data_IF_021272961533
#
_entry.id   IF_021272961533
#
_cell.length_a   1.000
_cell.length_b   1.000
_cell.length_c   1.000
_cell.angle_alpha   90.00
_cell.angle_beta   90.00
_cell.angle_gamma   90.00
#
_symmetry.space_group_name_H-M   'P 1'
#
loop_
_entity.id
_entity.type
_entity.pdbx_description
1 polymer ?
#
# COMPACT_ATOMS: atom_id res chain seq x y z
N UNK A 1 30.03 15.85 4.84
CA UNK A 1 29.57 15.49 5.96
C UNK A 1 28.10 14.79 5.95
N UNK A 2 27.43 14.24 5.51
CA UNK A 2 26.35 13.54 4.62
C UNK A 2 24.90 13.41 6.47
N UNK A 3 24.19 14.55 7.21
CA UNK A 3 23.49 14.37 7.59
C UNK A 3 22.34 13.22 6.96
N UNK A 4 22.24 11.74 7.66
CA UNK A 4 21.32 11.24 7.04
C UNK A 4 19.69 11.64 8.12
N UNK A 5 19.34 12.54 7.44
CA UNK A 5 17.59 12.50 7.91
C UNK A 5 17.60 11.02 8.26
N UNK A 6 17.03 10.87 10.02
CA UNK A 6 16.37 10.53 10.45
C UNK A 6 14.67 10.08 10.64
N UNK A 7 13.94 9.77 10.05
CA UNK A 7 12.65 9.84 10.36
C UNK A 7 12.32 9.41 11.59
N UNK A 8 11.53 9.85 12.26
CA UNK A 8 10.73 9.35 13.69
C UNK A 8 9.06 9.26 13.55
N UNK A 9 8.30 8.27 13.69
CA UNK A 9 6.77 8.30 14.38
C UNK A 9 6.70 8.68 15.39
N UNK A 10 5.84 9.44 15.54
CA UNK A 10 4.78 9.40 17.00
C UNK A 10 4.16 7.94 17.41
N UNK A 11 4.47 7.22 18.22
CA UNK A 11 3.35 6.03 18.27
C UNK A 11 2.24 6.26 19.79
N UNK A 12 1.49 6.19 19.07
CA UNK A 12 0.91 5.54 20.83
C UNK A 12 -0.12 4.04 20.86
N UNK A 13 0.01 3.52 22.07
CA UNK A 13 -0.11 2.37 22.70
C UNK A 13 -1.05 1.20 21.51
N UNK A 14 -0.06 0.19 22.19
CA UNK A 14 -0.68 -1.27 21.55
C UNK A 14 -1.65 -1.79 21.74
N UNK A 15 -1.80 -2.44 20.30
CA UNK A 15 -2.89 -3.38 20.11
C UNK A 15 -2.09 -4.98 20.96
N UNK A 16 -2.65 -5.28 22.01
CA UNK A 16 -2.25 -6.70 22.20
C UNK A 16 -2.18 -8.26 21.48
N UNK A 17 -0.95 -7.82 21.03
CA UNK A 17 -0.59 -9.41 20.37
C UNK A 17 -1.04 -11.01 21.18
N UNK A 18 -1.35 -11.62 20.51
CA UNK A 18 -2.07 -12.92 21.23
C UNK A 18 -0.40 -13.29 20.70
N UNK A 19 0.36 -14.18 21.67
CA UNK A 19 1.74 -14.96 21.51
C UNK A 19 1.89 -16.15 21.05
N UNK A 20 1.67 -16.62 19.52
CA UNK A 20 1.86 -17.85 19.74
C UNK A 20 1.43 -18.62 18.44
N UNK A 21 1.14 -18.05 17.41
CA UNK A 21 0.72 -17.90 15.29
C UNK A 21 1.22 -17.15 14.75
N UNK A 22 2.55 -17.37 14.25
CA UNK A 22 3.17 -16.37 12.75
C UNK A 22 2.32 -16.49 11.99
N UNK A 23 1.75 -15.14 12.03
CA UNK A 23 0.35 -14.81 10.87
C UNK A 23 1.68 -14.55 9.46
N UNK A 24 1.38 -14.55 8.19
CA UNK A 24 1.50 -14.12 7.23
C UNK A 24 2.40 -12.64 6.81
N UNK A 25 1.88 -12.10 8.04
CA UNK A 25 2.86 -10.78 7.84
C UNK A 25 4.12 -10.76 8.96
N UNK A 26 4.47 -11.86 9.09
CA UNK A 26 5.36 -12.34 9.65
C UNK A 26 6.21 -13.09 9.32
N UNK A 27 5.88 -13.56 8.24
CA UNK A 27 6.69 -14.18 7.28
C UNK A 27 6.62 -13.60 5.85
N UNK A 28 7.86 -12.40 5.88
CA UNK A 28 8.26 -11.58 4.38
C UNK A 28 8.32 -11.82 3.66
N UNK A 29 9.23 -13.23 3.44
CA UNK A 29 9.90 -13.64 2.50
C UNK A 29 8.68 -14.85 1.87
N UNK A 30 7.96 -15.18 2.28
CA UNK A 30 6.48 -15.99 2.10
C UNK A 30 5.86 -15.40 1.39
N UNK A 31 5.54 -14.14 2.13
CA UNK A 31 4.66 -13.02 1.45
C UNK A 31 5.70 -12.43 -0.07
N UNK A 32 6.73 -11.74 0.34
CA UNK A 32 7.20 -11.06 -1.23
C UNK A 32 7.06 -12.31 -2.54
N UNK A 33 7.10 -13.67 -2.55
CA UNK A 33 7.26 -14.39 -2.79
C UNK A 33 5.64 -15.19 -3.65
N UNK A 34 4.59 -14.98 -2.64
CA UNK A 34 3.17 -15.27 -3.08
C UNK A 34 3.07 -14.00 -3.72
N UNK A 35 3.27 -12.78 -3.58
CA UNK A 35 3.21 -11.60 -4.41
C UNK A 35 4.27 -11.39 -5.73
N UNK A 36 5.32 -12.68 -6.70
CA UNK A 36 5.80 -12.84 -7.29
C UNK A 36 5.22 -12.43 -9.03
N UNK A 37 3.82 -12.76 -8.91
CA UNK A 37 3.49 -12.45 -10.22
C UNK A 37 3.28 -11.12 -10.64
N UNK A 38 3.56 -9.92 -9.59
CA UNK A 38 3.56 -8.27 -10.16
C UNK A 38 4.47 -8.24 -10.76
N UNK A 39 4.24 -7.48 -12.00
CA UNK A 39 5.42 -6.83 -12.50
C UNK A 39 5.39 -5.44 -12.03
N UNK A 40 6.25 -5.20 -10.97
CA UNK A 40 6.90 -4.15 -10.22
C UNK A 40 7.25 -3.06 -10.90
N UNK A 41 8.31 -3.41 -11.82
CA UNK A 41 8.88 -2.24 -13.20
C UNK A 41 7.75 -1.59 -13.70
N UNK A 42 6.86 -2.27 -14.39
CA UNK A 42 5.70 -1.84 -15.30
C UNK A 42 4.62 -0.78 -14.30
N UNK A 43 4.40 -1.45 -12.84
CA UNK A 43 3.43 -0.96 -12.48
C UNK A 43 4.18 0.91 -11.70
N UNK A 44 5.09 0.62 -11.20
CA UNK A 44 6.09 2.12 -11.06
C UNK A 44 6.08 2.85 -12.06
N UNK A 45 6.20 2.50 -13.24
CA UNK A 45 5.99 2.98 -14.38
C UNK A 45 4.58 4.08 -14.80
N UNK A 46 3.68 3.13 -13.94
CA UNK A 46 2.50 3.78 -14.26
C UNK A 46 1.98 4.74 -13.42
N UNK A 47 2.27 4.32 -12.05
CA UNK A 47 2.44 5.41 -11.10
C UNK A 47 3.14 6.54 -11.09
N UNK A 48 4.57 6.60 -12.11
CA UNK A 48 5.06 7.78 -12.14
C UNK A 48 4.35 8.37 -13.19
N UNK A 49 3.92 8.05 -14.05
CA UNK A 49 3.49 8.32 -15.66
C UNK A 49 1.83 9.22 -15.06
N UNK A 50 1.20 8.82 -14.26
CA UNK A 50 0.01 9.34 -13.16
C UNK A 50 0.77 10.47 -12.20
N UNK A 51 1.62 10.62 -11.75
CA UNK A 51 2.38 11.40 -11.20
C UNK A 51 2.75 12.67 -11.62
N UNK A 52 3.08 12.48 -12.98
CA UNK A 52 4.06 13.25 -13.60
C UNK A 52 2.43 14.14 -14.56
N UNK A 53 1.24 13.32 -14.36
CA UNK A 53 0.14 13.71 -15.18
C UNK A 53 -0.95 14.59 -13.96
N UNK A 54 -0.69 14.23 -12.81
CA UNK A 54 -1.48 14.72 -12.21
C UNK A 54 -1.08 15.24 -10.69
N UNK A 55 0.16 15.76 -10.67
CA UNK A 55 1.21 16.58 -9.74
C UNK A 55 1.25 18.00 -9.86
N UNK A 56 0.73 19.07 -9.41
CA UNK A 56 0.69 20.59 -9.49
C UNK A 56 1.31 21.26 -8.61
N UNK A 57 2.53 20.77 -7.64
CA UNK A 57 3.25 21.12 -6.88
C UNK A 57 4.15 22.23 -7.82
N UNK A 58 4.77 23.34 -6.67
CA UNK A 58 5.49 24.53 -7.39
C UNK A 58 6.19 24.47 -7.98
N UNK A 59 6.45 25.66 -8.93
CA UNK A 59 7.32 25.68 -10.59
C UNK A 59 8.55 25.35 -10.04
N UNK A 60 9.13 26.40 -8.87
CA UNK A 60 10.74 25.83 -8.91
C UNK A 60 10.96 24.12 -8.42
N UNK A 61 9.67 23.56 -8.43
CA UNK A 61 10.70 21.68 -8.34
C UNK A 61 10.04 21.30 -9.93
N UNK A 62 9.74 21.81 -11.14
CA UNK A 62 9.03 21.39 -12.16
C UNK A 62 11.20 21.47 -13.11
N UNK A 63 11.47 20.66 -12.76
CA UNK A 63 12.34 19.76 -13.78
C UNK A 63 11.65 18.75 -14.32
N UNK A 64 11.16 18.09 -15.65
CA UNK A 64 10.36 17.58 -16.35
C UNK A 64 9.31 16.65 -16.26
N UNK A 65 8.11 17.35 -14.65
CA UNK A 65 6.97 17.05 -14.31
C UNK A 65 6.99 16.46 -13.92
N UNK A 66 7.41 15.66 -13.20
CA UNK A 66 7.42 14.32 -12.06
C UNK A 66 7.66 14.45 -10.82
N UNK A 67 6.94 13.58 -9.76
CA UNK A 67 7.55 13.19 -8.36
C UNK A 67 9.04 12.96 -8.27
N UNK A 68 9.24 13.48 -7.28
CA UNK A 68 10.95 13.21 -7.05
C UNK A 68 11.19 12.82 -5.45
N UNK A 69 9.99 12.71 -4.91
CA UNK A 69 9.34 11.96 -3.80
C UNK A 69 8.71 11.21 -3.52
N UNK A 70 8.39 10.32 -2.67
CA UNK A 70 7.64 8.97 -2.58
C UNK A 70 7.41 8.36 -1.40
N UNK A 71 6.20 8.47 -0.62
CA UNK A 71 5.95 7.66 0.59
C UNK A 71 5.28 6.23 0.08
N UNK A 72 5.86 5.10 0.12
CA UNK A 72 4.85 4.02 0.52
C UNK A 72 4.25 3.38 1.89
N UNK A 73 2.88 3.67 1.94
CA UNK A 73 2.35 2.92 3.12
C UNK A 73 2.35 1.52 3.14
N UNK A 74 1.85 0.84 4.13
CA UNK A 74 2.10 -0.59 4.19
C UNK A 74 2.39 -1.19 3.29
N UNK A 75 3.38 -1.30 3.41
CA UNK A 75 4.67 -1.16 1.86
C UNK A 75 5.22 -2.74 1.97
N UNK A 76 5.19 -3.24 3.63
CA UNK A 76 5.60 -4.88 3.29
C UNK A 76 6.54 -4.99 3.18
N UNK A 77 7.19 -6.14 1.78
CA UNK A 77 8.13 -6.05 1.89
C UNK A 77 8.77 -4.97 0.93
N UNK A 78 8.22 -3.57 0.79
CA UNK A 78 8.37 -2.77 -0.07
C UNK A 78 9.08 -2.80 -1.56
N UNK A 79 8.24 -3.50 -2.34
CA UNK A 79 8.79 -3.87 -3.68
C UNK A 79 9.27 -2.80 -4.79
N UNK A 80 7.79 -1.95 -4.42
CA UNK A 80 7.95 -0.82 -5.37
C UNK A 80 8.81 0.86 -4.54
N UNK A 81 8.88 0.52 -3.11
CA UNK A 81 10.06 1.29 -2.52
C UNK A 81 11.35 1.35 -3.06
N UNK A 82 11.74 -0.25 -3.32
CA UNK A 82 13.20 -0.05 -3.96
C UNK A 82 13.06 -0.07 -5.31
N UNK A 83 12.14 -0.47 -5.99
CA UNK A 83 11.60 0.12 -7.72
C UNK A 83 12.20 1.31 -8.07
N UNK A 84 11.41 2.62 -7.05
CA UNK A 84 11.14 4.23 -7.06
C UNK A 84 12.91 4.31 -6.41
N UNK A 85 13.31 3.28 -6.06
CA UNK A 85 14.79 3.98 -5.44
C UNK A 85 15.81 3.62 -6.66
N UNK A 86 15.49 2.56 -7.47
CA UNK A 86 16.44 2.14 -8.34
C UNK A 86 16.07 3.27 -9.67
N UNK A 87 15.01 3.89 -9.62
CA UNK A 87 14.80 5.35 -10.38
C UNK A 87 15.58 7.02 -10.26
N UNK A 88 15.81 6.55 -8.94
CA UNK A 88 16.74 7.72 -8.44
C UNK A 88 15.79 8.89 -7.45
N UNK A 89 14.66 8.23 -7.28
CA UNK A 89 13.67 8.83 -6.06
C UNK A 89 13.84 9.19 -4.68
N UNK A 90 13.97 9.84 -4.25
CA UNK A 90 13.83 9.73 -2.49
C UNK A 90 12.55 9.30 -1.80
N UNK A 91 12.72 8.03 -1.54
CA UNK A 91 11.58 6.95 -0.93
C UNK A 91 11.89 7.09 0.32
N UNK A 92 10.48 6.71 1.13
CA UNK A 92 10.22 6.40 2.28
C UNK A 92 9.17 5.31 2.20
N UNK A 93 9.38 4.27 2.91
CA UNK A 93 8.39 3.02 3.30
C UNK A 93 7.83 2.70 4.38
N UNK A 94 6.67 2.80 5.23
CA UNK A 94 6.16 2.49 6.39
C UNK A 94 5.08 1.35 6.51
N UNK A 95 5.16 0.32 7.38
CA UNK A 95 4.91 -0.87 7.49
C UNK A 95 4.43 -0.78 9.45
N UNK A 96 3.46 -1.60 9.57
CA UNK A 96 2.85 -1.65 10.93
C UNK A 96 3.97 -2.53 11.96
N UNK A 97 3.95 -4.17 10.79
CA UNK A 97 4.61 -4.95 11.40
C UNK A 97 6.24 -4.92 10.81
N UNK A 98 7.14 -5.21 12.58
CA UNK A 98 8.41 -4.84 12.31
C UNK A 98 9.08 -6.14 11.88
N UNK A 99 8.69 -7.23 11.18
CA UNK A 99 8.95 -8.05 10.27
C UNK A 99 9.25 -7.74 8.73
N UNK A 100 7.97 -7.30 8.51
CA UNK A 100 8.23 -6.23 7.26
C UNK A 100 9.65 -5.40 7.10
N UNK A 101 9.04 -4.52 8.05
CA UNK A 101 9.95 -3.34 7.94
C UNK A 101 11.63 -3.86 8.35
N UNK A 102 11.81 -4.63 9.05
CA UNK A 102 13.45 -5.65 8.82
C UNK A 102 13.95 -6.00 7.51
N UNK A 103 12.86 -6.82 6.97
CA UNK A 103 13.12 -7.16 5.68
C UNK A 103 12.95 -6.36 4.72
N UNK A 104 12.22 -5.68 4.92
CA UNK A 104 12.04 -4.38 3.42
C UNK A 104 13.89 -3.36 3.69
N UNK A 105 13.92 -3.07 5.03
CA UNK A 105 15.41 -2.85 4.97
C UNK A 105 16.40 -3.28 4.50
N UNK A 106 16.49 -4.75 4.86
CA UNK A 106 17.73 -5.81 4.30
C UNK A 106 17.58 -6.01 3.26
N UNK A 107 16.18 -5.59 2.21
CA UNK A 107 16.32 -6.21 0.56
C UNK A 107 16.62 -5.00 0.14
N UNK A 108 16.14 -3.54 0.80
CA UNK A 108 17.05 -2.64 -0.23
C UNK A 108 18.63 -1.96 0.31
N UNK A 109 19.05 -2.48 1.47
CA UNK A 109 20.82 -2.48 1.36
C UNK A 109 21.64 -3.68 0.57
N UNK A 110 20.61 -4.73 0.60
CA UNK A 110 20.82 -5.69 -0.75
C UNK A 110 20.84 -5.45 -1.90
N UNK A 111 19.70 -4.84 -2.72
CA UNK A 111 19.78 -4.02 -3.23
C UNK A 111 20.35 -2.96 -3.92
N UNK A 112 21.37 -2.21 -3.07
CA UNK A 112 21.99 -1.25 -3.18
C UNK A 112 21.42 0.25 -3.39
N UNK A 113 20.18 0.08 -2.85
CA UNK A 113 19.28 1.76 -2.77
C UNK A 113 19.12 2.06 -1.72
N UNK A 114 18.61 3.24 -1.19
CA UNK A 114 18.41 4.06 -0.28
C UNK A 114 16.91 4.25 0.25
N UNK A 115 16.13 3.12 1.07
CA UNK A 115 14.66 3.40 0.95
C UNK A 115 14.97 3.63 2.64
N UNK A 116 14.54 4.65 3.10
CA UNK A 116 13.90 5.37 4.56
C UNK A 116 12.79 4.28 5.63
N UNK A 117 13.17 3.02 5.50
CA UNK A 117 12.08 2.36 6.66
C UNK A 117 11.28 3.38 7.65
N UNK A 118 9.97 2.85 8.08
CA UNK A 118 9.43 3.33 9.02
C UNK A 118 8.59 2.40 9.35
N UNK A 119 8.35 2.39 10.91
CA UNK A 119 7.80 1.32 11.33
C UNK A 119 6.59 2.25 12.16
N UNK A 120 5.18 2.46 11.78
CA UNK A 120 4.21 2.95 12.30
C UNK A 120 3.11 2.89 11.67
N UNK A 121 2.14 3.12 12.02
CA UNK A 121 0.48 2.82 11.66
C UNK A 121 -0.40 3.62 10.71
N UNK A 122 -0.60 3.44 9.90
CA UNK A 122 -1.19 4.06 8.53
C UNK A 122 -2.17 4.96 8.67
N UNK A 123 -3.01 5.01 9.47
CA UNK A 123 -3.99 5.37 10.18
C UNK A 123 -3.76 6.96 10.56
N UNK A 124 -2.58 6.39 11.52
CA UNK A 124 -2.17 7.93 12.21
C UNK A 124 -0.73 8.05 12.14
N UNK A 125 -0.10 8.93 11.24
CA UNK A 125 1.20 8.88 11.29
C UNK A 125 1.67 10.22 11.35
N UNK A 126 3.27 10.77 11.81
CA UNK A 126 3.48 12.15 11.25
C UNK A 126 5.33 11.84 10.83
N UNK A 127 5.49 12.23 10.17
CA UNK A 127 6.95 11.73 9.89
C UNK A 127 7.78 13.25 9.71
N UNK A 128 8.69 13.13 10.75
CA UNK A 128 9.60 14.77 10.96
C UNK A 128 10.71 14.14 10.80
N UNK A 129 11.34 15.22 10.18
CA UNK A 129 13.17 15.70 10.32
C UNK A 129 13.71 15.36 11.34
N UNK A 130 14.95 15.92 11.41
CA UNK A 130 15.97 16.04 12.67
C UNK A 130 15.31 17.24 13.34
N UNK A 131 15.17 18.11 12.87
CA UNK A 131 14.89 19.60 13.57
C UNK A 131 13.16 19.17 13.87
N UNK A 132 12.42 18.10 13.74
CA UNK A 132 11.17 17.97 14.40
C UNK A 132 10.04 18.84 13.22
N UNK A 133 10.65 19.41 11.94
CA UNK A 133 9.67 19.74 10.74
C UNK A 133 9.27 18.52 10.07
N UNK A 134 8.22 18.39 9.38
CA UNK A 134 7.54 17.53 8.85
C UNK A 134 7.96 17.20 7.65
N UNK A 135 8.00 15.97 6.92
CA UNK A 135 8.80 15.53 5.90
C UNK A 135 8.06 15.50 4.95
N UNK A 136 7.82 16.33 4.01
CA UNK A 136 6.53 16.31 2.55
C UNK A 136 7.33 15.73 1.66
N UNK A 137 6.38 14.50 1.00
CA UNK A 137 6.75 14.16 -0.44
C UNK A 137 5.82 14.73 -1.37
N UNK A 138 6.19 14.52 -2.54
CA UNK A 138 5.52 14.80 -3.56
C UNK A 138 4.73 13.62 -4.28
N UNK A 139 4.60 12.32 -4.04
CA UNK A 139 3.35 11.55 -4.27
C UNK A 139 3.41 10.79 -2.98
N UNK A 140 2.62 9.85 -2.66
CA UNK A 140 1.95 8.82 -1.72
C UNK A 140 1.44 7.66 -2.49
N UNK A 141 1.96 6.72 -2.02
CA UNK A 141 0.93 5.02 -2.57
C UNK A 141 1.01 4.14 -1.44
N UNK A 142 -0.59 3.66 -1.75
CA UNK A 142 -0.75 2.21 -0.77
C UNK A 142 -1.28 1.04 -1.78
N UNK A 143 -0.73 0.40 -2.20
CA UNK A 143 -0.35 -0.34 -3.16
C UNK A 143 -1.27 -2.13 -2.13
N UNK A 144 -1.70 -2.71 -3.38
CA UNK A 144 -2.53 -4.32 -2.97
C UNK A 144 -3.49 -4.51 -1.92
N UNK A 145 -4.33 -3.70 -2.13
CA UNK A 145 -5.76 -3.56 -1.48
C UNK A 145 -4.95 -3.20 0.29
N UNK A 146 -4.26 -2.70 0.58
CA UNK A 146 -3.56 -2.76 2.01
C UNK A 146 -4.65 -1.94 2.71
N UNK A 147 -5.25 -0.80 2.26
CA UNK A 147 -6.49 0.11 2.79
C UNK A 147 -7.70 -1.04 3.46
N UNK A 148 -7.41 -2.29 2.64
CA UNK A 148 -8.15 -3.14 3.79
C UNK A 148 -8.21 -3.29 4.81
N UNK A 149 -7.15 -3.23 5.82
CA UNK A 149 -6.81 -2.98 7.05
C UNK A 149 -7.17 -1.88 7.62
N UNK A 150 -8.09 -1.09 6.94
CA UNK A 150 -9.18 0.15 8.13
C UNK A 150 -10.05 -0.53 7.92
N UNK A 151 -10.91 -0.79 9.17
CA UNK A 151 -12.15 -1.40 9.06
C UNK A 151 -12.97 -0.78 9.42
N UNK A 152 -12.82 0.77 9.93
CA UNK A 152 -14.08 1.42 10.03
C UNK A 152 -13.76 2.81 9.40
N UNK A 153 -15.11 3.91 8.53
CA UNK A 153 -14.66 5.12 7.94
C UNK A 153 -14.15 6.16 9.04
N UNK A 154 -13.80 5.77 10.23
CA UNK A 154 -12.88 6.84 11.20
C UNK A 154 -11.72 6.49 10.76
N UNK A 155 -10.99 5.19 10.54
CA UNK A 155 -9.81 4.65 10.23
C UNK A 155 -9.43 5.24 9.11
N UNK A 156 -10.36 5.38 7.98
CA UNK A 156 -9.99 5.51 6.77
C UNK A 156 -9.58 7.42 6.34
N UNK A 157 -11.08 7.91 6.98
CA UNK A 157 -10.72 9.47 7.39
C UNK A 157 -9.70 10.11 7.95
N UNK A 158 -8.81 9.15 9.42
CA UNK A 158 -7.57 9.58 9.65
C UNK A 158 -6.60 8.95 8.77
N UNK A 159 -6.44 8.39 8.10
CA UNK A 159 -5.99 7.44 6.97
C UNK A 159 -5.19 8.67 5.94
N UNK A 160 -6.19 9.02 5.63
CA UNK A 160 -6.55 10.06 4.57
C UNK A 160 -5.90 11.61 4.98
N UNK A 161 -6.46 11.87 5.81
CA UNK A 161 -5.57 13.53 7.00
C UNK A 161 -4.33 13.17 7.49
N UNK A 162 -3.74 11.95 7.46
CA UNK A 162 -1.95 11.46 7.69
C UNK A 162 -1.45 11.49 6.61
N UNK A 163 -1.54 10.62 5.26
CA UNK A 163 -1.59 10.85 4.05
C UNK A 163 -0.93 12.27 3.53
N UNK A 164 -2.36 13.26 3.49
CA UNK A 164 -2.49 14.47 3.62
C UNK A 164 -1.65 15.59 4.49
N UNK A 165 -1.36 15.37 5.15
CA UNK A 165 -0.05 16.10 6.03
C UNK A 165 1.02 16.16 5.56
N UNK A 166 1.17 14.69 5.73
CA UNK A 166 2.72 14.17 4.46
C UNK A 166 2.75 14.87 3.60
N UNK A 167 1.85 15.19 2.54
CA UNK A 167 1.74 15.90 0.85
C UNK A 167 2.50 16.92 0.76
N UNK A 168 3.25 17.39 -0.18
CA UNK A 168 3.47 18.71 -0.81
C UNK A 168 1.77 19.37 -1.24
N UNK A 169 1.59 20.46 -1.43
CA UNK A 169 0.46 21.27 -1.91
C UNK A 169 1.00 20.86 -3.62
N UNK A 170 0.09 20.58 -4.19
CA UNK A 170 -0.31 19.62 -6.00
C UNK A 170 0.54 18.34 -5.63
N UNK A 171 0.62 17.62 -4.17
CA UNK A 171 1.18 16.08 -4.01
C UNK A 171 -0.18 15.50 -4.74
N UNK A 172 0.01 14.20 -4.93
CA UNK A 172 -0.92 12.89 -5.46
C UNK A 172 -0.80 11.75 -4.20
N UNK A 173 -1.87 11.30 -4.04
CA UNK A 173 -1.60 10.06 -3.13
C UNK A 173 -2.42 9.37 -4.01
N UNK A 174 -1.93 7.97 -4.59
CA UNK A 174 -2.40 6.81 -5.55
C UNK A 174 -2.64 5.60 -4.70
N UNK A 175 -3.91 5.09 -4.38
CA UNK A 175 -4.18 3.71 -4.26
C UNK A 175 -4.84 2.87 -4.72
N UNK A 176 -4.52 1.28 -4.26
CA UNK A 176 -5.17 0.22 -5.19
C UNK A 176 -5.87 -0.39 -4.35
N UNK A 177 -6.83 -0.66 -4.55
CA UNK A 177 -8.05 -1.17 -4.01
C UNK A 177 -8.39 -2.40 -4.84
N UNK A 178 -9.28 -3.46 -4.22
CA UNK A 178 -9.74 -4.63 -4.90
C UNK A 178 -10.92 -4.15 -5.48
N UNK A 179 -11.33 -4.47 -6.73
CA UNK A 179 -12.57 -3.95 -7.65
C UNK A 179 -13.84 -4.31 -7.18
N UNK A 180 -14.74 -4.06 -7.40
CA UNK A 180 -16.13 -3.61 -5.93
C UNK A 180 -16.56 -5.06 -6.47
N UNK A 181 -17.13 -5.05 -8.36
CA UNK A 181 -17.30 -5.91 -9.00
C UNK A 181 -17.03 -7.53 -8.27
N UNK A 182 -16.01 -7.74 -7.96
CA UNK A 182 -15.32 -8.81 -7.32
C UNK A 182 -16.55 -9.68 -5.73
N UNK A 183 -16.73 -8.59 -5.32
CA UNK A 183 -17.54 -8.96 -4.14
C UNK A 183 -19.51 -8.55 -4.49
N UNK A 184 -19.63 -7.58 -5.17
CA UNK A 184 -20.63 -7.61 -5.29
C UNK A 184 -21.58 -8.45 -6.62
N UNK A 185 -20.67 -9.47 -7.06
CA UNK A 185 -21.66 -10.25 -7.81
C UNK A 185 -22.27 -11.26 -7.67
N UNK A 186 -23.37 -11.97 -7.76
CA UNK A 186 -23.99 -13.04 -7.57
C UNK A 186 -23.57 -14.27 -6.84
N UNK A 187 -22.24 -14.28 -6.90
CA UNK A 187 -21.53 -14.97 -6.30
C UNK A 187 -20.42 -14.43 -5.86
N UNK A 188 -20.08 -14.16 -4.89
CA UNK A 188 -18.81 -13.05 -4.41
C UNK A 188 -17.43 -14.14 -4.85
N UNK A 189 -16.56 -13.31 -5.40
CA UNK A 189 -15.27 -13.99 -5.69
C UNK A 189 -14.26 -13.84 -4.14
N UNK A 190 -14.87 -14.91 -3.19
CA UNK A 190 -13.84 -14.47 -1.67
C UNK A 190 -12.67 -15.70 -1.48
N UNK A 191 -12.39 -16.09 -2.97
CA UNK A 191 -10.70 -16.67 -2.65
C UNK A 191 -10.25 -17.02 -4.47
N UNK A 192 -8.98 -16.67 -4.50
CA UNK A 192 -7.85 -16.81 -5.57
C UNK A 192 -6.95 -18.08 -4.92
N UNK A 193 -6.42 -18.66 -5.90
CA UNK A 193 -5.42 -19.72 -5.92
C UNK A 193 -4.72 -19.39 -7.50
N UNK A 194 -3.26 -19.41 -6.75
CA UNK A 194 -2.35 -19.47 -7.92
C UNK A 194 -0.79 -20.16 -7.32
N UNK A 195 0.00 -20.39 -8.13
CA UNK A 195 1.15 -20.66 -8.07
C UNK A 195 2.35 -19.96 -8.76
N UNK A 196 3.60 -19.70 -7.82
CA UNK A 196 4.69 -19.05 -8.20
C UNK A 196 5.64 -19.95 -8.24
N UNK A 197 6.37 -19.91 -10.06
CA UNK A 197 7.91 -20.46 -9.76
C UNK A 197 9.16 -19.25 -9.94
N UNK A 198 9.65 -19.43 -9.02
CA UNK A 198 10.82 -18.64 -8.59
C UNK A 198 12.29 -19.69 -8.75
N UNK A 199 13.49 -19.36 -9.19
CA UNK A 199 14.19 -19.75 -8.68
C UNK A 199 14.91 -20.69 -7.79
N UNK A 200 14.57 -22.05 -7.48
CA UNK A 200 14.90 -22.85 -6.34
C UNK A 200 13.88 -23.05 -5.58
N UNK A 201 12.40 -22.43 -5.80
CA UNK A 201 11.07 -22.46 -5.23
C UNK A 201 10.00 -22.77 -6.03
N UNK A 202 9.25 -23.85 -5.31
CA UNK A 202 7.75 -23.53 -6.36
C UNK A 202 6.68 -23.29 -5.27
N UNK A 203 6.04 -22.27 -5.13
CA UNK A 203 4.72 -22.07 -3.94
C UNK A 203 3.19 -21.98 -4.73
N UNK A 204 2.51 -22.21 -3.47
CA UNK A 204 1.35 -22.47 -4.07
C UNK A 204 0.55 -21.76 -2.72
N UNK A 205 -0.28 -20.86 -3.40
CA UNK A 205 -0.58 -19.57 -2.93
C UNK A 205 -2.01 -19.91 -3.12
N UNK A 206 -3.02 -19.70 -1.93
CA UNK A 206 -4.54 -19.79 -1.54
C UNK A 206 -4.91 -18.49 -0.49
N UNK A 207 -5.10 -17.75 -1.47
CA UNK A 207 -6.05 -16.68 -0.60
C UNK A 207 -7.31 -16.03 -0.71
N UNK A 208 -7.80 -16.38 0.58
CA UNK A 208 -9.36 -16.16 1.04
C UNK A 208 -9.87 -17.87 0.84
N UNK A 209 -10.89 -18.37 1.82
CA UNK A 209 -11.45 -19.23 1.16
C UNK A 209 -12.67 -19.13 0.88
N UNK A 210 -13.44 -20.32 0.14
CA UNK A 210 -14.19 -20.49 -0.21
C UNK A 210 -15.29 -20.79 0.72
N UNK A 211 -15.26 -20.98 1.94
CA UNK A 211 -16.36 -20.38 3.12
C UNK A 211 -16.40 -19.09 3.38
N UNK A 212 -15.59 -18.22 3.41
CA UNK A 212 -15.54 -16.63 3.62
C UNK A 212 -16.94 -16.41 3.22
N UNK A 213 -17.22 -15.24 4.21
CA UNK A 213 -18.47 -14.40 3.90
C UNK A 213 -17.65 -13.47 4.11
N UNK A 214 -18.30 -12.20 3.50
CA UNK A 214 -18.67 -10.73 3.53
C UNK A 214 -19.86 -10.58 4.52
N UNK A 215 -19.42 -9.53 5.73
CA UNK A 215 -20.51 -9.48 6.25
C UNK A 215 -20.97 -7.84 5.82
N UNK A 216 -22.27 -8.16 5.40
CA UNK A 216 -23.18 -7.25 4.08
C UNK A 216 -23.35 -6.23 5.51
N UNK A 217 -23.11 -5.96 6.47
CA UNK A 217 -23.22 -4.28 7.45
C UNK A 217 -21.61 -3.69 7.59
N UNK A 218 -20.91 -4.61 7.70
CA UNK A 218 -19.53 -3.93 7.78
C UNK A 218 -18.52 -3.99 6.94
N UNK A 219 -18.96 -4.86 5.76
CA UNK A 219 -18.36 -5.48 4.48
C UNK A 219 -16.59 -6.03 4.61
N UNK A 220 -16.89 -6.78 6.36
CA UNK A 220 -15.71 -7.23 6.54
C UNK A 220 -15.94 -8.78 6.10
N UNK A 221 -14.51 -9.39 5.94
CA UNK A 221 -14.60 -10.64 6.35
C UNK A 221 -13.22 -11.40 6.50
N UNK A 222 -13.29 -12.41 6.94
CA UNK A 222 -12.00 -13.05 8.04
C UNK A 222 -11.90 -13.90 6.30
N UNK A 223 -10.51 -13.69 6.05
CA UNK A 223 -9.95 -14.28 4.70
C UNK A 223 -9.25 -15.25 4.86
N UNK A 224 -9.14 -16.66 5.05
CA UNK A 224 -7.95 -17.71 5.24
C UNK A 224 -7.18 -18.01 3.99
N UNK A 225 -5.94 -17.45 4.44
CA UNK A 225 -4.78 -17.44 3.82
C UNK A 225 -3.66 -18.73 3.87
N UNK A 226 -3.24 -19.43 2.57
CA UNK A 226 -2.06 -20.34 3.59
C UNK A 226 -0.97 -19.50 2.03
N UNK A 227 0.50 -19.81 2.28
CA UNK A 227 1.05 -20.25 1.33
C UNK A 227 2.07 -21.24 1.68
N UNK A 228 1.97 -22.46 0.43
CA UNK A 228 3.41 -23.36 0.68
C UNK A 228 3.95 -23.20 -0.36
N UNK A 229 5.45 -22.72 0.12
CA UNK A 229 6.79 -23.11 -0.42
C UNK A 229 7.87 -24.18 -0.68
N UNK A 230 7.98 -24.89 -1.76
CA UNK A 230 8.72 -26.15 -1.89
C UNK A 230 9.87 -25.75 -2.71
N UNK A 231 11.27 -25.94 -2.22
CA UNK A 231 12.32 -25.56 -2.29
C UNK A 231 13.05 -26.99 -3.12
N UNK A 232 13.99 -26.34 -4.09
CA UNK A 232 15.10 -27.35 -4.57
C UNK A 232 15.26 -28.38 -3.62
N UNK A 233 16.06 -28.21 -2.55
CA UNK A 233 16.52 -29.06 -1.65
C UNK A 233 14.99 -29.97 -0.77
N UNK A 234 14.33 -30.10 -1.20
CA UNK A 234 13.34 -30.96 -0.85
C UNK A 234 12.60 -30.06 0.88
N UNK A 235 12.87 -29.25 1.09
CA UNK A 235 12.35 -28.34 2.04
C UNK A 235 11.26 -27.74 1.28
N UNK A 236 10.13 -27.82 2.84
CA UNK A 236 8.91 -27.12 2.71
C UNK A 236 8.75 -26.22 3.54
N UNK A 237 8.73 -25.19 3.43
CA UNK A 237 7.53 -23.76 4.40
C UNK A 237 6.04 -23.72 4.04
N UNK A 238 5.72 -23.35 5.35
CA UNK A 238 4.07 -23.43 5.31
C UNK A 238 3.75 -21.97 5.66
N UNK A 239 3.11 -21.21 5.70
CA UNK A 239 2.10 -20.44 6.49
C UNK A 239 0.84 -20.24 6.55
N UNK A 240 -0.17 -20.34 7.61
CA UNK A 240 -1.41 -20.25 7.60
C UNK A 240 -1.58 -18.78 8.36
N UNK A 241 -2.84 -18.13 8.12
CA UNK A 241 -3.38 -16.95 8.81
C UNK A 241 -4.79 -16.55 8.32
N UNK A 242 -5.57 -16.07 9.42
CA UNK A 242 -7.14 -15.98 9.24
C UNK A 242 -6.88 -13.99 9.26
N UNK A 243 -7.34 -13.62 8.20
CA UNK A 243 -6.79 -11.61 8.51
C UNK A 243 -7.97 -11.16 7.89
N UNK A 244 -8.37 -10.35 8.88
CA UNK A 244 -9.76 -9.81 8.66
C UNK A 244 -9.59 -8.49 7.23
N UNK A 245 -10.19 -8.83 6.32
CA UNK A 245 -10.15 -7.65 5.00
C UNK A 245 -11.38 -6.80 4.56
N UNK A 246 -11.56 -5.59 4.81
CA UNK A 246 -12.54 -4.67 4.71
C UNK A 246 -12.67 -3.86 3.28
N UNK A 247 -13.94 -4.50 2.34
CA UNK A 247 -13.62 -4.31 1.21
C UNK A 247 -14.64 -2.83 0.63
N UNK A 248 -13.82 -1.71 0.81
CA UNK A 248 -14.92 -0.13 0.77
C UNK A 248 -14.19 -0.43 -1.38
N UNK A 249 -15.80 0.52 -1.50
CA UNK A 249 -16.43 0.79 -2.32
C UNK A 249 -15.92 2.17 -3.13
N UNK A 250 -16.18 2.82 -3.95
CA UNK A 250 -15.90 4.04 -4.94
C UNK A 250 -16.75 5.13 -3.56
N UNK A 251 -18.05 4.84 -3.79
CA UNK A 251 -18.71 5.60 -2.82
C UNK A 251 -18.29 5.95 -1.47
N UNK A 252 -17.91 4.64 -0.78
CA UNK A 252 -17.88 5.04 0.85
C UNK A 252 -16.04 5.65 0.54
N UNK A 253 -15.49 5.38 -0.49
CA UNK A 253 -14.09 6.27 -0.23
C UNK A 253 -14.18 7.64 -0.59
N UNK A 254 -15.09 7.95 -1.73
CA UNK A 254 -15.73 9.47 -1.95
C UNK A 254 -15.90 10.46 -0.85
N UNK A 255 -16.82 9.34 -0.13
CA UNK A 255 -17.75 9.98 0.99
C UNK A 255 -16.52 10.21 2.50
N UNK A 256 -15.10 9.03 2.31
CA UNK A 256 -14.19 9.41 2.97
C UNK A 256 -13.31 10.66 2.81
N UNK A 257 -13.58 10.32 2.05
CA UNK A 257 -12.10 11.85 1.01
C UNK A 257 -13.11 13.03 1.66
N UNK A 258 -14.52 13.36 1.19
CA UNK A 258 -15.52 14.31 1.78
C UNK A 258 -15.53 14.69 3.71
N UNK A 259 -15.20 13.76 4.19
CA UNK A 259 -15.14 13.29 5.80
C UNK A 259 -13.84 14.49 6.20
N UNK A 260 -13.21 13.61 5.02
CA UNK A 260 -11.54 14.16 6.11
C UNK A 260 -11.10 15.50 5.20
N UNK A 261 -11.84 16.19 4.50
CA UNK A 261 -11.70 17.01 4.05
C UNK A 261 -13.00 17.97 4.51
N UNK A 262 -13.76 18.05 5.49
CA UNK A 262 -14.44 19.07 6.58
C UNK A 262 -14.09 18.95 7.63
N UNK A 263 -12.59 18.13 8.27
CA UNK A 263 -11.71 17.95 9.27
C UNK A 263 -11.51 19.29 9.68
N UNK A 264 -11.24 19.68 10.84
CA UNK A 264 -10.88 21.48 11.20
C UNK A 264 -9.36 21.37 10.93
N UNK A 265 -8.78 22.35 10.41
CA UNK A 265 -7.36 22.49 10.19
C UNK A 265 -6.99 23.04 9.03
N UNK A 266 -6.19 24.23 8.74
CA UNK A 266 -5.61 24.27 7.21
C UNK A 266 -4.64 23.48 7.29
N UNK A 267 -5.15 22.02 6.83
CA UNK A 267 -4.32 21.18 5.73
C UNK A 267 -4.73 21.08 4.74
N UNK A 268 -5.09 21.57 3.87
CA UNK A 268 -5.47 21.12 2.68
C UNK A 268 -6.54 20.32 2.51
N UNK A 269 -6.78 20.09 1.34
CA UNK A 269 -7.85 19.01 1.14
C UNK A 269 -7.56 18.14 -0.21
N UNK A 270 -8.41 16.98 -0.12
CA UNK A 270 -8.05 15.72 -1.53
C UNK A 270 -8.78 16.37 -2.61
N UNK A 271 -8.87 16.26 -3.99
CA UNK A 271 -9.61 16.11 -5.20
C UNK A 271 -9.54 14.47 -5.64
N UNK A 272 -10.63 13.81 -6.01
CA UNK A 272 -10.33 12.65 -6.59
C UNK A 272 -10.05 12.81 -8.22
N UNK A 273 -8.86 13.10 -8.94
CA UNK A 273 -8.49 13.70 -10.46
C UNK A 273 -8.77 12.73 -11.29
N UNK A 274 -8.70 10.91 -10.82
CA UNK A 274 -8.55 9.86 -11.59
C UNK A 274 -8.87 8.69 -11.52
N UNK A 275 -9.14 7.91 -11.74
CA UNK A 275 -9.53 6.40 -11.64
C UNK A 275 -9.02 5.65 -12.83
N UNK A 276 -8.53 4.58 -12.12
CA UNK A 276 -7.93 3.62 -13.22
C UNK A 276 -8.54 1.70 -12.64
N UNK A 277 -8.97 1.15 -13.91
CA UNK A 277 -9.46 -0.07 -13.68
C UNK A 277 -8.18 -1.33 -13.46
N UNK A 278 -6.96 -0.65 -13.91
CA UNK A 278 -5.42 -1.96 -14.19
C UNK A 278 -4.07 -0.45 -14.06
N UNK A 279 -2.94 -1.03 -14.07
CA UNK A 279 -1.71 -0.25 -14.54
C UNK A 279 -1.49 0.40 -15.50
N UNK A 280 -2.71 0.32 -16.47
CA UNK A 280 -2.30 1.53 -17.59
C UNK A 280 -3.45 2.33 -17.24
N UNK A 281 -3.19 2.91 -18.67
CA UNK A 281 -4.11 4.18 -18.71
C UNK A 281 -5.71 4.22 -19.67
N UNK A 282 -5.36 3.24 -20.16
CA UNK A 282 -6.68 2.70 -21.10
C UNK A 282 -7.89 1.63 -20.53
N UNK A 283 -7.67 0.94 -19.49
CA UNK A 283 -8.67 0.38 -18.58
C UNK A 283 -9.32 1.30 -17.79
N UNK A 284 -10.24 2.02 -17.78
CA UNK A 284 -11.49 2.62 -16.87
C UNK A 284 -11.97 1.31 -16.33
N UNK A 285 -12.18 2.00 -15.47
CA UNK A 285 -13.13 1.23 -13.72
C UNK A 285 -14.14 0.35 -14.84
N UNK A 286 -15.33 0.59 -15.28
CA UNK A 286 -16.00 0.26 -15.84
C UNK A 286 -16.08 -0.63 -16.96
N UNK A 287 -14.49 -0.75 -17.01
CA UNK A 287 -14.20 -1.94 -18.21
C UNK A 287 -14.14 -3.56 -17.77
N UNK A 288 -14.85 -4.30 -18.84
CA UNK A 288 -14.89 -5.56 -18.16
C UNK A 288 -13.39 -6.40 -17.70
N UNK A 289 -12.09 -5.91 -17.90
CA UNK A 289 -11.36 -6.28 -17.58
C UNK A 289 -10.75 -5.67 -16.68
N UNK A 290 -11.16 -4.80 -15.82
CA UNK A 290 -10.93 -3.97 -14.67
C UNK A 290 -10.75 -5.17 -13.38
N UNK A 291 -10.07 -5.24 -12.82
CA UNK A 291 -9.78 -6.02 -11.91
C UNK A 291 -9.46 -5.73 -10.66
N UNK A 292 -9.29 -4.25 -10.72
CA UNK A 292 -8.54 -3.23 -9.55
C UNK A 292 -8.96 -1.99 -9.22
N UNK A 293 -9.58 -1.48 -8.41
CA UNK A 293 -9.66 0.15 -8.43
C UNK A 293 -8.28 0.99 -7.61
N UNK A 294 -7.73 1.49 -8.73
CA UNK A 294 -6.99 2.46 -8.42
C UNK A 294 -7.56 3.67 -8.16
N UNK A 295 -7.70 5.11 -7.05
CA UNK A 295 -7.71 5.72 -6.90
C UNK A 295 -6.63 6.93 -7.32
N UNK A 296 -6.61 7.90 -7.85
CA UNK A 296 -5.66 9.69 -8.02
C UNK A 296 -6.35 10.19 -6.86
N UNK A 297 -5.69 10.70 -5.98
CA UNK A 297 -6.25 11.33 -5.58
C UNK A 297 -4.57 13.31 -5.34
N UNK A 298 -5.64 14.46 -5.26
CA UNK A 298 -4.67 15.60 -5.47
C UNK A 298 -4.65 16.61 -4.38
N UNK A 299 -4.10 16.50 -3.27
CA UNK A 299 -3.85 17.69 -2.29
C UNK A 299 -3.70 19.14 -2.87
N UNK A 300 -4.65 19.84 -2.58
CA UNK A 300 -5.43 21.14 -3.12
C UNK A 300 -5.23 21.98 -1.47
#
# INVERSE_FOLDING_TARGET
MDKKCVLRSRGHGGCGMIAGVSGIYDEPELYELACAYRDIPAEVTALLAWCATHFTGSADQKTDGGARSVLELAAGPAEHARELARRELRVASLDLSPAMCSYAAAQAKAAGVDVQVVQADMRDFALNGPDGDPVLFDAAVTMLNSVCHLFTLDDLVRHLGAVRANLVNGGVYIVELAHPADFFAAVPRTSSEWTVDAPGVHADVHWGGRTDRIDPLTQVTDEHMTITATYDDGTIRTVSDVVPNRFWTLTEFTAAIALSNAQPGDKGRFELVATYGDFDETTTLEASSAWRMILVLRRV
#
